data_IF_784531080495
#
_entry.id   IF_784531080495
#
_cell.length_a   1.000
_cell.length_b   1.000
_cell.length_c   1.000
_cell.angle_alpha   90.00
_cell.angle_beta   90.00
_cell.angle_gamma   90.00
#
_symmetry.space_group_name_H-M   'P 1'
#
loop_
_entity.id
_entity.type
_entity.pdbx_description
1 polymer ?
#
# COMPACT_ATOMS: atom_id res chain seq x y z
N UNK A 1 -22.52 -81.88 -7.05
CA UNK A 1 -21.73 -81.68 -7.90
C UNK A 1 -22.04 -80.13 -8.68
N UNK A 2 -21.99 -79.32 -7.94
CA UNK A 2 -21.66 -77.71 -8.31
C UNK A 2 -20.87 -76.46 -7.84
N UNK A 3 -19.91 -76.50 -8.29
CA UNK A 3 -18.55 -75.58 -7.69
C UNK A 3 -19.13 -74.36 -7.14
N UNK A 4 -18.74 -73.46 -6.24
CA UNK A 4 -18.57 -72.19 -5.60
C UNK A 4 -17.54 -71.35 -6.21
N UNK A 5 -17.69 -70.20 -7.04
CA UNK A 5 -16.58 -69.65 -7.36
C UNK A 5 -16.22 -68.43 -5.58
N UNK A 6 -14.99 -68.29 -5.63
CA UNK A 6 -14.36 -67.27 -4.58
C UNK A 6 -15.09 -65.85 -4.96
N UNK A 7 -15.48 -65.63 -4.26
CA UNK A 7 -15.47 -63.57 -4.19
C UNK A 7 -13.50 -63.00 -4.02
N UNK A 8 -12.99 -62.88 -5.28
CA UNK A 8 -11.65 -61.65 -4.94
C UNK A 8 -12.61 -60.26 -4.54
N UNK A 9 -11.91 -60.15 -3.20
CA UNK A 9 -12.22 -58.32 -2.61
C UNK A 9 -10.46 -57.74 -3.35
N UNK A 10 -10.46 -56.74 -3.76
CA UNK A 10 -9.40 -55.72 -3.99
C UNK A 10 -8.99 -54.64 -2.69
N UNK A 11 -8.49 -55.11 -1.73
CA UNK A 11 -8.56 -54.03 -0.68
C UNK A 11 -7.46 -52.98 -0.96
N UNK A 12 -7.78 -51.60 -0.33
CA UNK A 12 -7.12 -50.71 -0.19
C UNK A 12 -6.39 -49.50 -1.07
N UNK A 13 -7.14 -48.56 -1.14
CA UNK A 13 -6.11 -47.44 -1.93
C UNK A 13 -6.74 -46.03 -1.65
N UNK A 14 -6.74 -45.80 -0.27
CA UNK A 14 -7.09 -44.77 0.46
C UNK A 14 -6.16 -43.63 1.48
N UNK A 15 -4.66 -44.26 1.12
CA UNK A 15 -3.95 -43.76 2.56
C UNK A 15 -2.54 -42.76 1.59
N UNK A 16 -2.64 -42.91 0.44
CA UNK A 16 -1.45 -41.96 0.08
C UNK A 16 -1.90 -40.30 -0.68
N UNK A 17 -2.98 -40.20 -0.48
CA UNK A 17 -3.63 -38.39 -0.96
C UNK A 17 -3.94 -37.79 0.33
N UNK A 18 -4.20 -38.48 1.31
CA UNK A 18 -3.98 -37.95 2.65
C UNK A 18 -2.36 -37.29 3.16
N UNK A 19 -2.05 -37.60 2.84
CA UNK A 19 -0.02 -37.70 3.06
C UNK A 19 0.05 -36.51 2.08
N UNK A 20 -0.18 -36.47 0.59
CA UNK A 20 0.54 -35.30 0.19
C UNK A 20 -0.10 -34.20 0.43
N UNK A 21 -1.61 -34.31 0.54
CA UNK A 21 -2.53 -32.80 0.80
C UNK A 21 -1.74 -32.09 2.01
N UNK A 22 -1.56 -32.52 3.37
CA UNK A 22 -1.09 -32.43 4.68
C UNK A 22 0.72 -31.52 4.53
N UNK A 23 1.45 -32.31 3.32
CA UNK A 23 2.62 -32.22 3.05
C UNK A 23 2.41 -30.53 2.44
N UNK A 24 1.75 -30.61 1.50
CA UNK A 24 1.40 -29.36 0.59
C UNK A 24 0.97 -28.05 1.04
N UNK A 25 0.12 -28.00 2.10
CA UNK A 25 -0.92 -27.56 3.09
C UNK A 25 0.67 -26.77 4.12
N UNK A 26 1.25 -27.30 4.53
CA UNK A 26 2.76 -27.74 5.51
C UNK A 26 3.45 -26.34 4.69
N UNK A 27 4.16 -27.17 3.46
CA UNK A 27 4.66 -25.99 2.71
C UNK A 27 4.33 -24.85 2.30
N UNK A 28 2.89 -24.79 2.04
CA UNK A 28 2.31 -23.51 1.72
C UNK A 28 2.14 -22.43 2.98
N UNK A 29 2.37 -23.11 4.17
CA UNK A 29 2.52 -22.74 4.99
C UNK A 29 3.92 -21.57 5.61
N UNK A 30 4.50 -22.73 5.78
CA UNK A 30 5.77 -22.23 5.80
C UNK A 30 6.49 -21.43 4.83
N UNK A 31 6.25 -21.18 3.29
CA UNK A 31 6.60 -20.61 2.49
C UNK A 31 5.70 -18.87 2.91
N UNK A 32 4.77 -18.69 2.86
CA UNK A 32 3.73 -17.31 3.74
C UNK A 32 4.47 -16.85 5.12
N UNK A 33 4.76 -17.64 5.66
CA UNK A 33 5.77 -16.98 7.31
C UNK A 33 7.35 -16.81 6.85
N UNK A 34 7.66 -17.33 5.41
CA UNK A 34 9.14 -16.66 5.48
C UNK A 34 9.05 -15.57 4.53
N UNK A 35 8.23 -15.73 3.69
CA UNK A 35 7.42 -14.11 2.79
C UNK A 35 7.14 -13.37 3.92
N UNK A 36 5.96 -13.34 5.00
CA UNK A 36 5.88 -12.33 5.82
C UNK A 36 6.82 -12.06 6.79
N UNK A 37 8.20 -12.93 6.90
CA UNK A 37 9.30 -12.48 7.78
C UNK A 37 10.38 -11.71 7.16
N UNK A 38 10.37 -12.38 5.80
CA UNK A 38 11.12 -11.23 4.76
C UNK A 38 10.69 -9.93 4.60
N UNK A 39 9.19 -9.34 4.86
CA UNK A 39 8.49 -8.59 4.64
C UNK A 39 8.88 -7.29 5.80
N UNK A 40 8.56 -7.99 6.77
CA UNK A 40 8.91 -7.34 8.12
C UNK A 40 10.62 -6.65 8.01
N UNK A 41 11.54 -7.60 7.69
CA UNK A 41 12.69 -7.28 7.46
C UNK A 41 12.97 -6.23 6.80
N UNK A 42 12.34 -6.19 5.69
CA UNK A 42 12.55 -4.99 4.83
C UNK A 42 11.84 -3.43 5.19
N UNK A 43 10.68 -3.61 5.96
CA UNK A 43 9.85 -2.56 6.59
C UNK A 43 10.64 -2.22 7.45
N UNK A 44 11.75 -3.08 8.20
CA UNK A 44 12.51 -2.44 9.45
C UNK A 44 13.66 -1.90 8.94
N UNK A 45 14.06 -1.75 7.63
CA UNK A 45 15.44 -1.56 6.99
C UNK A 45 14.68 -0.06 6.36
N UNK A 46 13.37 -0.31 5.81
CA UNK A 46 12.47 0.70 5.28
C UNK A 46 12.68 1.90 6.33
N UNK A 47 12.51 1.93 7.93
CA UNK A 47 12.28 2.56 8.48
C UNK A 47 13.64 3.29 9.20
N UNK A 48 14.66 2.50 8.90
CA UNK A 48 15.56 3.28 9.30
C UNK A 48 16.31 4.52 7.93
N UNK A 49 15.76 3.98 6.82
CA UNK A 49 16.55 4.76 6.23
C UNK A 49 15.44 5.82 5.79
N UNK A 50 14.44 5.59 5.80
CA UNK A 50 13.42 7.27 5.65
C UNK A 50 13.53 8.16 7.17
N UNK A 51 13.56 8.89 7.05
CA UNK A 51 13.43 10.35 8.19
C UNK A 51 12.31 10.48 8.53
N UNK A 52 11.43 11.35 7.65
CA UNK A 52 10.13 11.27 7.93
C UNK A 52 9.10 11.25 7.26
N UNK A 53 7.90 10.63 7.70
CA UNK A 53 6.64 10.03 6.97
C UNK A 53 5.54 10.35 7.86
N UNK A 54 5.11 11.40 6.02
CA UNK A 54 4.11 12.45 6.45
C UNK A 54 2.90 11.71 5.75
N UNK A 55 1.42 11.66 6.16
CA UNK A 55 0.05 10.96 6.11
C UNK A 55 -0.28 12.44 5.34
N UNK A 56 -1.13 12.58 4.15
CA UNK A 56 -2.10 13.75 3.71
C UNK A 56 -3.09 13.10 3.78
N UNK A 57 -3.90 13.47 4.49
CA UNK A 57 -5.43 12.80 4.83
C UNK A 57 -6.64 14.21 3.75
N UNK A 58 -7.87 13.87 3.56
CA UNK A 58 -8.74 14.82 3.78
C UNK A 58 -10.40 14.08 4.01
N UNK A 59 -11.07 14.67 4.72
CA UNK A 59 -12.74 13.70 5.01
C UNK A 59 -13.34 13.76 3.90
N UNK A 60 -12.90 14.64 2.45
CA UNK A 60 -13.81 14.04 1.36
C UNK A 60 -13.00 14.40 0.24
N UNK A 61 -13.34 14.31 -0.52
CA UNK A 61 -12.49 14.09 -2.75
C UNK A 61 -12.63 15.28 -2.84
N UNK A 62 -12.11 15.91 -3.94
CA UNK A 62 -11.88 16.88 -4.53
C UNK A 62 -11.70 18.63 -3.79
N UNK A 63 -11.27 17.79 -2.77
CA UNK A 63 -10.32 19.63 -1.81
C UNK A 63 -8.78 19.86 -2.13
N UNK A 64 -8.03 19.06 -3.08
CA UNK A 64 -7.10 19.09 -3.52
C UNK A 64 -5.96 18.25 -2.82
N UNK A 65 -6.30 17.24 -2.35
CA UNK A 65 -5.57 16.37 -1.17
C UNK A 65 -3.99 16.09 -2.13
N UNK A 66 -4.17 15.29 -3.23
CA UNK A 66 -3.08 15.15 -4.05
C UNK A 66 -2.58 16.49 -4.50
N UNK A 67 -2.81 17.47 -4.54
CA UNK A 67 -2.49 18.91 -4.85
C UNK A 67 -1.47 18.94 -3.63
N UNK A 68 -1.80 18.89 -3.08
CA UNK A 68 -1.05 19.33 -1.71
C UNK A 68 0.20 18.37 -0.91
N UNK A 69 -0.14 16.86 -1.39
CA UNK A 69 0.79 15.84 -0.97
C UNK A 69 1.77 16.16 -1.93
N UNK A 70 1.42 16.29 -3.75
CA UNK A 70 2.69 16.30 -4.90
C UNK A 70 3.38 17.92 -4.39
N UNK A 71 3.00 19.27 -4.11
CA UNK A 71 3.21 20.33 -4.24
C UNK A 71 4.72 20.51 -2.35
N UNK A 72 3.62 19.59 -2.01
CA UNK A 72 4.65 19.06 -0.60
C UNK A 72 5.77 18.73 -1.12
N UNK A 73 5.67 17.47 -1.48
CA UNK A 73 7.08 16.90 -2.09
C UNK A 73 7.68 17.52 -2.74
N UNK A 74 7.10 18.44 -3.67
CA UNK A 74 8.13 18.98 -4.49
C UNK A 74 8.76 20.06 -4.05
N UNK A 75 7.94 20.69 -3.31
CA UNK A 75 8.49 21.73 -2.53
C UNK A 75 10.15 21.22 -1.85
N UNK A 76 9.62 20.37 -0.92
CA UNK A 76 10.73 19.42 -0.13
C UNK A 76 11.86 19.22 -1.04
N UNK A 77 11.63 18.52 -2.23
CA UNK A 77 13.08 18.15 -3.32
C UNK A 77 13.87 19.55 -3.75
N UNK A 78 13.25 20.61 -4.05
CA UNK A 78 13.46 21.67 -4.32
C UNK A 78 14.70 22.77 -3.24
N UNK A 79 14.40 21.98 -2.52
CA UNK A 79 14.84 22.25 -0.98
C UNK A 79 15.92 21.50 -0.72
N UNK A 80 16.22 20.64 -1.74
CA UNK A 80 17.59 19.62 -1.96
C UNK A 80 17.66 18.35 -0.67
N UNK A 81 15.88 18.04 -0.39
CA UNK A 81 15.78 16.69 0.60
C UNK A 81 15.58 15.64 -0.20
N UNK A 82 15.90 14.55 -0.50
CA UNK A 82 15.55 13.20 -1.20
C UNK A 82 14.32 12.71 -0.37
N UNK A 83 13.28 13.16 -1.56
CA UNK A 83 11.87 12.69 -1.30
C UNK A 83 11.21 11.38 -1.92
N UNK A 84 10.16 10.51 -1.06
CA UNK A 84 9.19 10.03 -1.56
C UNK A 84 8.22 10.38 -1.68
N UNK A 85 7.19 9.89 -2.57
CA UNK A 85 5.79 10.15 -3.03
C UNK A 85 4.95 8.59 -3.22
N UNK A 86 3.84 8.24 -2.35
CA UNK A 86 3.26 7.31 -2.38
C UNK A 86 2.30 7.63 -2.50
N UNK A 87 1.63 7.14 -3.66
CA UNK A 87 0.47 7.60 -3.64
C UNK A 87 -1.05 6.17 -3.95
N UNK A 88 -1.55 5.80 -2.73
CA UNK A 88 -2.18 5.01 -2.59
C UNK A 88 -4.27 5.21 -2.70
N UNK A 89 -4.17 5.88 -3.68
CA UNK A 89 -5.75 6.44 -3.80
C UNK A 89 -5.58 5.52 -5.39
N UNK A 90 -6.40 4.15 -5.13
CA UNK A 90 -7.06 3.64 -6.05
C UNK A 90 -8.41 4.01 -6.94
N UNK A 91 -9.07 5.35 -6.13
CA UNK A 91 -10.14 5.80 -6.63
C UNK A 91 -10.08 6.43 -7.81
N UNK A 92 -8.99 7.12 -7.72
CA UNK A 92 -8.68 8.76 -8.84
C UNK A 92 -6.83 8.64 -8.44
N UNK A 93 -6.05 8.04 -9.14
CA UNK A 93 -4.20 7.88 -8.59
C UNK A 93 -4.38 9.32 -9.52
N UNK A 94 -4.00 10.65 -9.12
CA UNK A 94 -3.98 11.37 -10.13
C UNK A 94 -2.51 12.40 -10.28
N UNK A 95 -1.94 11.31 -9.27
CA UNK A 95 -0.09 12.11 -8.82
C UNK A 95 0.64 11.59 -10.28
N UNK A 96 0.94 10.91 -10.67
CA UNK A 96 1.54 10.26 -12.27
C UNK A 96 0.90 11.22 -13.34
N UNK A 97 -0.31 11.71 -13.77
CA UNK A 97 -0.83 12.48 -14.14
C UNK A 97 0.27 14.24 -14.09
N UNK A 98 -0.14 14.28 -12.68
CA UNK A 98 0.52 15.77 -11.74
C UNK A 98 1.77 15.99 -12.40
N UNK A 99 2.80 15.12 -12.34
CA UNK A 99 4.38 14.73 -12.12
C UNK A 99 4.49 14.50 -13.78
N UNK A 100 3.82 14.25 -14.64
CA UNK A 100 4.27 14.04 -16.29
C UNK A 100 4.98 12.03 -16.21
N UNK A 101 4.21 11.46 -15.48
CA UNK A 101 4.58 9.99 -15.00
C UNK A 101 3.70 9.17 -15.60
N UNK A 102 2.71 9.67 -16.57
CA UNK A 102 1.38 8.23 -17.13
C UNK A 102 2.45 7.61 -17.49
N UNK A 103 2.94 7.47 -18.47
CA UNK A 103 3.56 6.24 -18.79
C UNK A 103 4.50 5.30 -18.68
N UNK A 104 4.62 5.80 -17.22
CA UNK A 104 5.88 5.23 -16.28
C UNK A 104 5.89 3.48 -15.94
N UNK A 105 6.73 2.67 -16.55
CA UNK A 105 6.60 1.56 -16.23
C UNK A 105 7.59 1.29 -14.75
N UNK A 106 6.78 0.54 -13.84
CA UNK A 106 7.67 0.35 -12.49
C UNK A 106 8.64 -0.99 -12.91
N UNK A 107 10.00 -1.02 -13.01
CA UNK A 107 10.61 -1.58 -12.80
C UNK A 107 10.57 -2.59 -11.24
N UNK A 108 10.66 -4.06 -12.04
CA UNK A 108 10.83 -4.91 -10.84
C UNK A 108 11.91 -5.89 -10.43
N UNK A 109 13.19 -5.13 -10.04
CA UNK A 109 14.09 -6.43 -9.79
C UNK A 109 14.33 -6.88 -8.59
N UNK A 110 14.89 -8.18 -8.32
CA UNK A 110 14.98 -8.72 -7.03
C UNK A 110 13.36 -8.76 -6.20
N UNK A 111 13.11 -8.77 -6.71
CA UNK A 111 11.36 -8.94 -5.87
C UNK A 111 11.43 -7.44 -5.39
N UNK A 112 12.00 -6.52 -5.67
CA UNK A 112 11.72 -5.35 -4.59
C UNK A 112 11.53 -4.42 -6.32
N UNK A 113 9.97 -3.26 -6.00
CA UNK A 113 9.33 -2.35 -7.30
C UNK A 113 10.58 -0.84 -7.15
N UNK A 114 11.12 -0.83 -7.81
CA UNK A 114 11.90 0.66 -8.25
C UNK A 114 11.03 1.42 -8.14
N UNK A 115 10.57 2.61 -7.50
CA UNK A 115 10.15 3.66 -7.80
C UNK A 115 10.63 4.29 -8.97
N UNK A 116 9.15 4.83 -9.72
CA UNK A 116 9.49 5.50 -11.10
C UNK A 116 10.33 7.36 -10.54
N UNK A 117 10.84 7.95 -11.45
CA UNK A 117 11.95 9.15 -10.76
C UNK A 117 11.17 10.13 -11.25
N UNK A 118 10.90 11.53 -10.53
CA UNK A 118 9.66 12.48 -10.85
C UNK A 118 10.43 13.60 -11.14
N UNK A 119 9.94 14.52 -11.22
CA UNK A 119 10.91 16.05 -11.67
C UNK A 119 11.26 16.51 -10.02
N UNK A 120 12.44 17.19 -10.13
CA UNK A 120 12.71 17.69 -8.87
C UNK A 120 13.75 16.13 -8.18
N UNK A 121 13.97 14.82 -8.68
CA UNK A 121 14.15 13.84 -7.97
C UNK A 121 13.16 13.10 -7.24
N UNK A 122 12.03 13.40 -7.28
CA UNK A 122 10.95 12.83 -6.51
C UNK A 122 11.23 11.23 -6.71
N UNK A 123 11.47 10.19 -5.73
CA UNK A 123 10.61 8.96 -6.17
C UNK A 123 8.93 8.75 -5.84
N UNK A 124 8.28 8.38 -7.25
CA UNK A 124 7.22 7.94 -6.76
C UNK A 124 6.56 6.52 -7.39
N UNK A 125 5.86 6.31 -6.62
CA UNK A 125 5.03 5.14 -6.46
C UNK A 125 3.22 5.16 -6.28
N UNK A 126 2.77 4.85 -7.29
CA UNK A 126 1.32 5.26 -7.49
C UNK A 126 0.31 3.79 -7.69
N UNK A 127 -0.96 3.69 -6.73
CA UNK A 127 -1.55 2.64 -7.32
C UNK A 127 -2.20 2.84 -9.09
N UNK A 128 -1.82 3.79 -9.83
CA UNK A 128 -1.82 3.94 -11.16
C UNK A 128 -1.13 3.16 -11.99
N UNK A 129 0.03 2.95 -11.18
CA UNK A 129 0.88 1.90 -12.26
C UNK A 129 0.87 0.48 -12.05
N UNK A 130 -0.09 0.32 -11.42
CA UNK A 130 -0.83 -1.56 -11.22
C UNK A 130 -2.05 -1.48 -12.28
N UNK A 131 -2.84 -0.03 -12.90
CA UNK A 131 -3.98 -0.11 -13.72
C UNK A 131 -3.36 -0.46 -15.14
N UNK A 132 -3.68 -1.68 -15.79
CA UNK A 132 -3.52 -1.85 -17.04
C UNK A 132 -4.38 -0.93 -18.33
N UNK A 133 -5.28 -0.13 -18.12
CA UNK A 133 -6.00 1.16 -18.86
C UNK A 133 -6.82 1.98 -17.31
N UNK A 134 -5.76 3.04 -17.54
CA UNK A 134 -6.32 4.06 -16.75
C UNK A 134 -7.68 4.63 -16.74
N UNK A 135 -8.72 4.47 -18.39
CA UNK A 135 -9.95 4.45 -18.42
C UNK A 135 -11.25 3.51 -18.38
N UNK A 136 -10.40 2.19 -17.64
CA UNK A 136 -11.24 0.90 -17.38
C UNK A 136 -11.45 1.13 -15.64
N UNK A 137 -13.01 0.84 -15.73
CA UNK A 137 -13.06 1.06 -14.27
C UNK A 137 -12.69 -0.31 -13.31
N UNK A 138 -11.74 0.10 -12.42
CA UNK A 138 -11.15 -1.73 -12.04
C UNK A 138 -12.23 -1.90 -10.69
N UNK A 139 -12.43 -2.64 -9.77
CA UNK A 139 -13.25 -2.98 -9.09
C UNK A 139 -11.77 -4.13 -8.17
N UNK A 140 -11.85 -3.14 -6.93
CA UNK A 140 -10.53 -3.79 -6.13
C UNK A 140 -11.23 -3.80 -5.35
N UNK A 141 -11.68 -5.08 -4.49
CA UNK A 141 -12.24 -5.86 -3.70
C UNK A 141 -11.25 -5.70 -2.09
N UNK A 142 -11.35 -5.08 -1.49
CA UNK A 142 -10.64 -4.84 0.06
C UNK A 142 -9.92 -5.59 0.58
N UNK A 143 -9.50 -6.85 0.40
CA UNK A 143 -8.64 -7.81 0.26
C UNK A 143 -7.53 -7.88 -0.84
N UNK A 144 -7.79 -7.28 -1.85
CA UNK A 144 -6.49 -7.03 -3.05
C UNK A 144 -5.56 -5.62 -2.70
N UNK A 145 -6.96 -4.88 -2.39
CA UNK A 145 -6.42 -3.23 -2.60
C UNK A 145 -5.41 -3.13 -1.44
N UNK A 146 -5.71 -3.64 0.16
CA UNK A 146 -5.05 -3.93 0.63
C UNK A 146 -3.80 -4.49 0.70
N UNK A 147 -3.59 -5.43 0.67
CA UNK A 147 -2.57 -6.52 -0.12
C UNK A 147 -1.36 -5.20 -1.16
N UNK A 148 -2.34 -4.42 -2.17
CA UNK A 148 -1.28 -3.74 -3.14
C UNK A 148 -0.43 -2.69 -1.93
N UNK A 149 -1.25 -2.45 -1.20
CA UNK A 149 -0.72 -1.45 0.11
C UNK A 149 0.10 -1.76 0.72
N UNK A 150 -0.02 -2.89 0.66
CA UNK A 150 1.07 -4.19 2.14
C UNK A 150 2.39 -4.00 0.94
N UNK A 151 2.21 -4.13 -0.22
CA UNK A 151 3.76 -4.37 -0.72
C UNK A 151 3.81 -3.00 -1.16
N UNK A 152 3.63 -1.75 -1.59
CA UNK A 152 3.96 -0.86 -1.03
C UNK A 152 5.00 -0.12 -0.20
N UNK A 153 4.20 -0.86 0.84
CA UNK A 153 5.22 -0.44 2.12
C UNK A 153 6.40 -1.29 2.33
N UNK A 154 6.40 -2.35 1.71
CA UNK A 154 7.20 -3.57 1.81
C UNK A 154 8.36 -3.99 1.25
N UNK A 155 7.52 -3.37 0.03
CA UNK A 155 8.44 -4.04 -1.58
C UNK A 155 9.17 -3.04 -2.51
N UNK A 156 9.03 -1.73 -1.65
CA UNK A 156 9.70 -0.94 -2.55
C UNK A 156 10.72 -0.10 -2.19
N UNK A 157 11.76 0.03 -3.31
CA UNK A 157 13.07 0.15 -2.98
C UNK A 157 13.37 1.50 -3.10
N UNK A 158 12.86 2.53 -1.56
CA UNK A 158 13.17 3.81 -1.84
C UNK A 158 14.21 4.24 -1.51
N UNK A 159 15.24 3.12 -0.81
CA UNK A 159 16.63 3.75 -0.42
C UNK A 159 16.57 5.04 0.92
N UNK A 160 17.77 5.80 0.81
CA UNK A 160 17.44 6.04 1.81
C UNK A 160 16.91 7.87 1.50
N UNK A 161 15.86 8.27 2.28
CA UNK A 161 14.87 9.56 2.24
C UNK A 161 14.92 10.35 3.17
N UNK A 162 15.42 12.00 3.11
CA UNK A 162 14.76 12.63 4.18
C UNK A 162 12.99 12.83 4.54
N UNK A 163 12.17 12.72 3.34
CA UNK A 163 10.46 12.77 3.61
C UNK A 163 10.01 11.64 2.99
N UNK A 164 9.08 10.62 3.66
CA UNK A 164 8.20 9.73 2.52
C UNK A 164 6.26 11.09 2.68
N UNK A 165 5.97 11.24 1.49
CA UNK A 165 4.64 11.71 1.97
C UNK A 165 3.67 10.59 1.41
N UNK A 166 2.65 10.70 1.55
CA UNK A 166 1.47 9.73 1.75
C UNK A 166 0.64 10.10 1.10
N UNK A 167 0.17 9.95 0.02
CA UNK A 167 -1.50 10.25 -0.23
C UNK A 167 -2.63 9.71 -0.60
N UNK A 168 -3.56 9.67 0.88
CA UNK A 168 -4.35 8.59 1.21
C UNK A 168 -5.66 9.06 -0.24
N UNK A 169 -6.45 8.05 -0.36
CA UNK A 169 -7.77 8.02 -0.57
C UNK A 169 -8.47 9.04 0.46
N UNK A 170 -9.99 9.84 -0.31
CA UNK A 170 -10.46 10.68 0.87
C UNK A 170 -11.54 9.65 1.50
N UNK A 171 -11.68 10.47 3.09
CA UNK A 171 -12.36 9.74 3.74
C UNK A 171 -11.43 9.28 4.95
N UNK A 172 -12.14 8.30 5.94
CA UNK A 172 -10.95 7.82 7.03
C UNK A 172 -11.34 6.11 6.87
N UNK A 173 -10.70 5.56 6.13
CA UNK A 173 -11.37 4.03 5.40
C UNK A 173 -10.51 3.13 6.29
N UNK A 174 -10.30 2.03 5.25
CA UNK A 174 -9.04 1.16 5.86
C UNK A 174 -8.00 1.22 5.76
N UNK A 175 -7.60 2.09 4.66
CA UNK A 175 -6.04 2.53 3.97
C UNK A 175 -5.41 3.06 4.98
N UNK A 176 -5.76 3.96 5.51
CA UNK A 176 -5.06 5.17 6.81
C UNK A 176 -5.28 4.10 7.49
N UNK A 177 -5.96 3.18 8.42
CA UNK A 177 -5.64 2.40 9.91
C UNK A 177 -4.08 1.31 9.28
N UNK A 178 -4.63 0.58 7.58
CA UNK A 178 -3.73 -0.27 7.18
C UNK A 178 -2.15 0.02 7.24
N UNK A 179 -1.85 1.67 6.78
CA UNK A 179 -0.79 1.87 6.33
C UNK A 179 -0.30 1.95 8.01
N UNK A 180 -1.11 3.12 8.79
CA UNK A 180 -0.78 2.96 10.53
C UNK A 180 0.32 1.85 11.29
N UNK A 181 -0.78 0.74 10.54
CA UNK A 181 -0.57 0.04 11.29
C UNK A 181 0.72 -1.33 10.77
N UNK A 182 0.76 -0.74 9.45
CA UNK A 182 1.92 -1.75 9.36
C UNK A 182 3.15 -0.63 8.70
N UNK A 183 3.12 0.43 8.55
CA UNK A 183 4.31 1.10 8.66
C UNK A 183 4.94 1.75 9.83
N UNK A 184 6.08 1.67 10.25
CA UNK A 184 6.23 2.11 11.93
C UNK A 184 6.50 3.78 11.77
N UNK A 185 6.23 4.45 12.65
CA UNK A 185 7.58 5.81 13.27
C UNK A 185 6.88 6.67 11.98
N UNK A 186 5.21 7.22 11.84
CA UNK A 186 5.02 8.00 10.91
C UNK A 186 4.69 9.22 12.48
N UNK A 187 5.37 10.18 11.45
CA UNK A 187 6.08 11.39 12.17
C UNK A 187 4.36 12.19 12.29
N UNK A 188 3.69 12.21 11.38
CA UNK A 188 2.53 13.27 11.53
C UNK A 188 1.34 12.90 10.39
N UNK A 189 0.31 13.60 10.49
CA UNK A 189 -0.30 14.03 9.36
C UNK A 189 -0.96 15.55 9.25
N UNK A 190 -1.21 15.86 7.64
CA UNK A 190 -1.36 17.20 7.13
C UNK A 190 -2.92 16.59 6.75
N UNK A 191 -3.94 17.45 7.16
CA UNK A 191 -5.40 17.63 6.47
C UNK A 191 -5.96 18.27 6.04
N UNK A 192 -6.08 17.75 4.62
CA UNK A 192 -6.32 19.13 3.63
C UNK A 192 -8.07 19.26 3.78
N UNK A 193 -8.49 20.42 3.39
CA UNK A 193 -9.86 20.64 3.43
C UNK A 193 -10.41 21.90 2.44
N UNK A 194 -11.85 22.69 2.24
CA UNK A 194 -12.18 23.69 1.98
C UNK A 194 -13.12 24.50 2.75
N UNK A 195 -13.04 25.78 2.83
CA UNK A 195 -14.02 26.78 4.00
C UNK A 195 -15.46 26.47 3.90
N UNK A 196 -15.95 25.82 2.98
CA UNK A 196 -16.95 25.01 3.33
C UNK A 196 -17.38 24.32 4.31
N UNK A 197 -18.35 24.59 5.07
CA UNK A 197 -19.23 23.92 6.27
C UNK A 197 -19.25 21.91 6.35
N UNK A 198 -19.50 21.79 5.30
CA UNK A 198 -20.23 20.62 4.79
C UNK A 198 -18.28 19.59 5.54
N UNK A 199 -17.13 20.31 4.10
CA UNK A 199 -16.34 19.47 4.20
C UNK A 199 -15.38 19.63 5.62
N UNK A 200 -15.76 20.96 6.31
CA UNK A 200 -14.92 21.07 7.73
C UNK A 200 -15.56 20.12 8.79
N UNK A 201 -16.65 19.01 8.10
CA UNK A 201 -17.40 18.17 9.44
C UNK A 201 -17.03 17.16 8.85
N UNK A 202 -16.13 16.81 8.15
CA UNK A 202 -15.54 15.90 7.62
C UNK A 202 -13.92 15.94 7.68
N UNK A 203 -13.69 17.00 7.89
CA UNK A 203 -12.28 17.16 8.41
C UNK A 203 -12.05 16.73 9.47
N UNK A 204 -12.77 17.55 10.38
CA UNK A 204 -12.97 17.02 12.28
C UNK A 204 -13.16 15.29 12.23
N UNK A 205 -13.16 14.45 11.28
CA UNK A 205 -13.50 13.05 11.44
C UNK A 205 -11.92 12.05 11.38
N UNK A 206 -11.30 13.23 10.14
CA UNK A 206 -9.79 13.02 9.78
C UNK A 206 -9.16 13.55 11.07
N UNK A 207 -9.14 14.53 11.78
CA UNK A 207 -8.43 14.73 13.07
C UNK A 207 -8.82 14.14 13.99
N UNK A 208 -10.05 13.50 14.41
CA UNK A 208 -10.39 12.85 15.44
C UNK A 208 -9.72 10.79 15.04
N UNK A 209 -9.47 10.74 13.58
CA UNK A 209 -9.10 9.24 13.21
C UNK A 209 -7.65 9.50 13.44
N UNK A 210 -6.53 10.64 13.36
CA UNK A 210 -5.44 10.43 13.03
C UNK A 210 -5.10 10.37 14.93
N UNK A 211 -5.74 11.35 15.84
CA UNK A 211 -5.98 11.22 17.20
C UNK A 211 -5.94 9.68 17.60
N UNK A 212 -7.08 8.87 16.81
CA UNK A 212 -7.06 7.76 17.37
C UNK A 212 -6.41 6.67 17.25
N UNK A 213 -5.64 6.65 15.71
CA UNK A 213 -4.26 5.92 15.75
C UNK A 213 -2.99 6.54 16.32
N UNK A 214 -3.43 7.53 16.97
CA UNK A 214 -1.93 8.55 17.63
C UNK A 214 -1.05 8.94 16.76
N UNK A 215 -1.59 9.37 15.58
CA UNK A 215 -0.65 10.09 14.77
C UNK A 215 -1.02 11.58 15.57
N UNK A 216 0.00 12.26 15.26
CA UNK A 216 -0.04 13.88 15.46
C UNK A 216 -0.38 14.58 14.51
N UNK A 217 -1.18 15.30 14.52
CA UNK A 217 -1.73 16.51 13.53
C UNK A 217 -0.30 17.66 13.54
N UNK A 218 0.01 17.65 12.12
CA UNK A 218 0.99 18.53 11.78
C UNK A 218 0.87 20.16 11.25
N UNK A 219 -0.73 19.76 10.47
CA UNK A 219 -1.32 21.21 10.15
C UNK A 219 -2.66 20.63 9.68
N UNK A 220 -3.20 21.87 9.30
CA UNK A 220 -4.41 21.91 7.95
C UNK A 220 -4.12 22.77 6.93
N UNK A 221 -4.30 22.47 6.08
CA UNK A 221 -4.10 23.10 4.25
C UNK A 221 -5.61 23.55 3.77
N UNK A 222 -5.97 24.45 4.03
CA UNK A 222 -6.79 25.49 3.09
C UNK A 222 -7.15 25.82 1.43
#
# INVERSE_FOLDING_TARGET
MADSPVSHHPAGSSSETGNSEASNEQRAQMEQAYQQMQRKMRIGKMDEQIKHKIMVLSGKGGVGKSTVATGLALSLAREGKKVGLMDIDITGPNVPKMLGLEDADLNVEDGQIHPAEGPAGVKVISMAFLLEDPDKPVIWRGPIKLGAIQQFIGDVAWGELDALIIDFPPGTGDEPLTVSQSLPGIDGVVIVTTPQEVALLDSRKSINFAKTISVPVLGVVE
#
